data_IF_289680675891
#
_entry.id   IF_289680675891
#
_cell.length_a   1.000
_cell.length_b   1.000
_cell.length_c   1.000
_cell.angle_alpha   90.00
_cell.angle_beta   90.00
_cell.angle_gamma   90.00
#
_symmetry.space_group_name_H-M   'P 1'
#
loop_
_entity.id
_entity.type
_entity.pdbx_description
1 polymer ?
#
# COMPACT_ATOMS: atom_id res chain seq x y z
N UNK A 1 -20.53 7.31 -6.09
CA UNK A 1 -20.25 6.95 -5.17
C UNK A 1 -19.14 6.02 -5.37
N UNK A 2 -19.46 4.48 -5.39
CA UNK A 2 -18.10 3.60 -5.28
C UNK A 2 -17.25 4.20 -6.18
N UNK A 3 -17.60 4.32 -7.59
CA UNK A 3 -16.65 4.36 -8.46
C UNK A 3 -15.14 5.48 -7.77
N UNK A 4 -15.82 6.59 -6.85
CA UNK A 4 -14.96 7.76 -6.00
C UNK A 4 -13.85 6.98 -5.24
N UNK A 5 -14.50 6.14 -4.05
CA UNK A 5 -14.04 5.27 -3.49
C UNK A 5 -13.04 4.40 -3.75
N UNK A 6 -12.82 3.34 -4.88
CA UNK A 6 -12.49 2.93 -5.98
C UNK A 6 -10.94 3.89 -6.46
N UNK A 7 -11.37 4.73 -7.04
CA UNK A 7 -10.26 5.49 -7.84
C UNK A 7 -9.42 6.01 -5.99
N UNK A 8 -9.79 6.15 -5.19
CA UNK A 8 -9.08 6.77 -4.12
C UNK A 8 -8.13 5.47 -3.10
N UNK A 9 -8.86 4.47 -3.76
CA UNK A 9 -8.29 3.34 -2.65
C UNK A 9 -8.00 2.68 -4.38
N UNK A 10 -6.42 2.87 -3.98
CA UNK A 10 -5.68 2.54 -5.40
C UNK A 10 -5.62 1.45 -5.86
N UNK A 11 -6.68 1.28 -7.40
CA UNK A 11 -7.22 -0.22 -7.70
C UNK A 11 -6.12 -0.35 -9.38
N UNK A 12 -5.54 -0.98 -9.73
CA UNK A 12 -5.02 -0.73 -10.58
C UNK A 12 -5.99 -0.51 -12.03
N UNK A 13 -4.84 0.35 -12.54
CA UNK A 13 -5.46 1.21 -13.58
C UNK A 13 -5.56 2.98 -13.05
N UNK A 14 -5.54 2.49 -11.86
CA UNK A 14 -5.82 4.73 -11.47
C UNK A 14 -4.81 4.23 -10.02
N UNK A 15 -3.81 3.49 -10.00
CA UNK A 15 -3.02 3.38 -9.13
C UNK A 15 -1.85 4.81 -9.12
N UNK A 16 -1.74 5.19 -10.27
CA UNK A 16 -0.44 6.01 -10.32
C UNK A 16 -0.15 7.05 -9.49
N UNK A 17 -1.20 8.01 -9.19
CA UNK A 17 -1.36 8.29 -7.85
C UNK A 17 -0.81 8.38 -7.08
N UNK A 18 -0.80 6.83 -6.56
CA UNK A 18 -0.43 6.66 -5.13
C UNK A 18 1.44 7.02 -5.28
N UNK A 19 2.11 6.05 -5.85
CA UNK A 19 3.82 6.13 -5.94
C UNK A 19 4.08 7.87 -6.17
N UNK A 20 3.12 8.51 -7.04
CA UNK A 20 3.64 9.88 -7.11
C UNK A 20 3.43 10.79 -5.99
N UNK A 21 2.30 10.65 -5.27
CA UNK A 21 2.11 11.18 -3.88
C UNK A 21 3.23 10.57 -2.87
N UNK A 22 3.77 9.68 -2.78
CA UNK A 22 4.58 9.74 -1.75
C UNK A 22 5.81 9.75 -2.12
N UNK A 23 6.44 9.86 -3.49
CA UNK A 23 7.55 10.69 -3.77
C UNK A 23 7.92 12.02 -3.52
N UNK A 24 6.90 12.81 -4.30
CA UNK A 24 6.69 14.16 -4.07
C UNK A 24 6.32 14.46 -2.29
N UNK A 25 5.26 14.04 -1.39
CA UNK A 25 5.24 14.32 -0.29
C UNK A 25 6.88 14.16 1.18
N UNK A 26 6.46 15.16 1.76
CA UNK A 26 7.44 15.42 2.40
C UNK A 26 7.26 13.87 3.60
N UNK A 27 8.08 13.31 4.33
CA UNK A 27 8.06 12.42 5.58
C UNK A 27 6.99 12.11 6.19
N UNK A 28 6.91 13.15 7.02
CA UNK A 28 5.45 13.23 7.65
C UNK A 28 4.20 12.86 7.19
N UNK A 29 3.86 13.67 5.72
CA UNK A 29 3.31 13.06 4.92
C UNK A 29 2.84 12.04 4.32
N UNK A 30 3.86 11.52 3.59
CA UNK A 30 3.98 9.88 3.74
C UNK A 30 3.65 8.95 4.53
N UNK A 31 4.20 8.98 6.26
CA UNK A 31 3.93 8.42 7.27
C UNK A 31 1.72 8.65 7.64
N UNK A 32 1.69 9.64 7.17
CA UNK A 32 0.45 9.99 7.72
C UNK A 32 -0.44 9.27 6.57
N UNK A 33 -0.07 9.79 5.16
CA UNK A 33 -0.91 8.94 3.97
C UNK A 33 -1.05 7.63 4.48
N UNK A 34 0.60 6.94 4.57
CA UNK A 34 0.02 5.71 4.94
C UNK A 34 -0.81 4.74 5.76
N UNK A 35 -0.56 5.67 7.22
CA UNK A 35 -1.05 5.12 8.35
C UNK A 35 -2.62 5.55 8.74
N UNK A 36 -3.38 6.46 8.43
CA UNK A 36 -4.33 7.08 8.55
C UNK A 36 -5.33 7.07 7.62
N UNK A 37 -4.75 7.56 5.90
CA UNK A 37 -5.95 8.32 5.05
C UNK A 37 -6.51 6.64 4.42
N UNK A 38 -5.27 5.73 3.95
CA UNK A 38 -5.81 4.51 3.41
C UNK A 38 -6.37 4.09 4.02
N UNK A 39 -6.58 3.74 5.22
CA UNK A 39 -7.20 2.97 6.68
C UNK A 39 -8.77 3.83 6.58
N UNK A 40 -8.90 4.86 6.30
CA UNK A 40 -9.88 5.49 6.77
C UNK A 40 -10.84 5.11 5.23
N UNK A 41 -10.42 5.33 4.46
CA UNK A 41 -11.10 4.86 2.79
C UNK A 41 -11.33 3.26 3.13
N UNK A 42 -10.75 2.28 3.56
CA UNK A 42 -10.93 0.65 3.59
C UNK A 42 -11.77 0.91 4.38
N UNK A 43 -12.19 1.29 5.67
CA UNK A 43 -13.57 1.51 6.63
C UNK A 43 -14.45 2.21 5.95
N UNK A 44 -14.24 2.84 5.12
CA UNK A 44 -15.26 3.56 3.85
C UNK A 44 -15.84 2.49 3.26
N UNK A 45 -15.16 1.69 2.73
CA UNK A 45 -15.86 0.67 1.74
C UNK A 45 -16.57 -0.83 2.43
N UNK A 46 -15.76 -0.64 3.90
CA UNK A 46 -16.67 -1.66 4.69
C UNK A 46 -18.12 -1.09 4.87
N UNK A 47 -18.43 0.19 5.25
CA UNK A 47 -20.09 1.04 4.98
C UNK A 47 -20.34 0.67 4.27
N UNK A 48 -19.91 1.40 2.59
CA UNK A 48 -20.59 1.93 1.64
C UNK A 48 -21.33 -0.04 1.14
N UNK A 49 -20.48 -1.22 1.53
CA UNK A 49 -21.01 -2.08 1.27
C UNK A 49 -22.90 -2.64 1.94
N UNK A 50 -22.69 -1.99 3.17
CA UNK A 50 -24.30 -2.24 3.60
C UNK A 50 -25.09 -1.21 3.11
N UNK A 51 -25.01 -0.26 1.73
CA UNK A 51 -25.72 0.50 1.20
C UNK A 51 -26.06 -0.16 -0.21
N UNK A 52 -25.06 -0.24 -0.76
CA UNK A 52 -25.09 -1.47 -2.21
C UNK A 52 -25.36 -2.37 -2.79
N UNK A 53 -25.98 -2.92 -3.22
CA UNK A 53 -26.32 -4.46 -3.69
C UNK A 53 -25.05 -4.62 -4.71
N UNK A 54 -23.80 -4.83 -4.41
CA UNK A 54 -22.94 -4.65 -5.74
C UNK A 54 -22.77 -6.15 -6.03
N UNK A 55 -23.76 -7.10 -6.07
CA UNK A 55 -23.36 -8.76 -6.32
C UNK A 55 -22.85 -8.72 -7.37
N UNK A 56 -23.24 -8.52 -8.83
CA UNK A 56 -23.41 -8.88 -10.09
C UNK A 56 -21.63 -8.24 -10.43
N UNK A 57 -21.20 -7.28 -10.20
CA UNK A 57 -20.16 -6.46 -10.61
C UNK A 57 -18.96 -6.83 -9.52
N UNK A 58 -18.96 -7.43 -8.53
CA UNK A 58 -18.43 -7.91 -7.60
C UNK A 58 -16.66 -8.98 -7.89
N UNK A 59 -17.36 -10.15 -8.75
CA UNK A 59 -16.48 -10.55 -9.09
C UNK A 59 -15.54 -10.32 -10.17
N UNK A 60 -16.03 -9.49 -10.99
CA UNK A 60 -15.26 -8.58 -11.94
C UNK A 60 -14.33 -7.52 -11.50
N UNK A 61 -14.89 -7.29 -10.15
CA UNK A 61 -13.67 -6.23 -9.37
C UNK A 61 -12.65 -7.14 -8.94
N UNK A 62 -13.13 -8.37 -8.30
CA UNK A 62 -11.92 -9.11 -7.49
C UNK A 62 -10.93 -9.41 -8.27
N UNK A 63 -11.66 -9.62 -9.42
CA UNK A 63 -10.27 -10.47 -10.91
C UNK A 63 -9.57 -9.38 -11.17
N UNK A 64 -9.84 -8.43 -11.16
CA UNK A 64 -9.36 -7.08 -11.77
C UNK A 64 -8.30 -6.65 -10.48
N UNK A 65 -8.91 -6.36 -9.12
CA UNK A 65 -7.65 -6.54 -8.31
C UNK A 65 -6.87 -7.28 -8.03
N UNK A 66 -7.21 -8.47 -8.03
CA UNK A 66 -6.32 -10.05 -7.74
C UNK A 66 -4.86 -9.48 -8.73
N UNK A 67 -5.55 -9.90 -10.48
CA UNK A 67 -4.61 -9.67 -11.09
C UNK A 67 -3.95 -8.62 -11.24
N UNK A 68 -4.17 -7.52 -11.51
CA UNK A 68 -3.66 -5.84 -11.27
C UNK A 68 -2.56 -6.26 -9.92
N UNK A 69 -3.15 -6.55 -8.94
CA UNK A 69 -1.95 -6.76 -7.79
C UNK A 69 -1.36 -7.46 -8.03
N UNK A 70 -1.17 -9.04 -8.77
CA UNK A 70 0.09 -9.95 -8.88
C UNK A 70 0.69 -8.68 -10.06
N UNK A 71 0.79 -8.38 -11.12
CA UNK A 71 1.55 -7.30 -11.93
C UNK A 71 2.34 -6.55 -11.21
N UNK A 72 1.08 -5.92 -10.32
CA UNK A 72 2.34 -4.32 -9.77
C UNK A 72 3.32 -4.90 -8.42
N UNK A 73 2.93 -6.59 -7.98
CA UNK A 73 4.30 -7.11 -7.27
C UNK A 73 5.30 -7.44 -8.13
N UNK A 74 4.97 -7.94 -9.35
CA UNK A 74 6.10 -8.22 -10.40
C UNK A 74 6.99 -6.95 -10.15
N UNK A 75 5.88 -5.38 -10.93
CA UNK A 75 7.03 -3.90 -11.41
C UNK A 75 7.85 -3.76 -9.84
N UNK A 76 7.02 -4.02 -8.76
CA UNK A 76 7.90 -3.70 -7.21
C UNK A 76 9.63 -4.42 -7.46
N UNK A 77 9.36 -5.40 -8.21
CA UNK A 77 11.38 -6.13 -8.57
C UNK A 77 12.02 -5.22 -9.55
N UNK A 78 11.44 -4.20 -10.13
CA UNK A 78 12.05 -3.06 -11.35
C UNK A 78 12.33 -2.19 -11.13
N UNK A 79 11.85 -1.95 -9.93
CA UNK A 79 11.92 -0.65 -9.16
C UNK A 79 13.02 -0.06 -8.66
N UNK A 80 14.01 0.89 -8.77
CA UNK A 80 15.16 1.24 -8.27
C UNK A 80 14.96 2.18 -6.97
N UNK A 81 14.13 3.05 -6.73
CA UNK A 81 13.30 3.78 -6.00
C UNK A 81 12.73 3.06 -4.50
N UNK A 82 13.70 3.63 -3.57
CA UNK A 82 12.96 2.62 -1.72
C UNK A 82 11.65 3.29 -1.98
N UNK A 83 11.20 4.51 -2.02
CA UNK A 83 9.87 4.81 -2.02
C UNK A 83 8.53 4.86 -2.80
N UNK A 84 9.55 4.18 -4.02
CA UNK A 84 8.39 3.93 -4.96
C UNK A 84 7.96 2.08 -4.88
N UNK A 85 9.19 1.15 -4.36
CA UNK A 85 8.63 0.07 -3.64
C UNK A 85 7.56 0.23 -2.92
N UNK A 86 8.17 0.80 -1.81
CA UNK A 86 7.19 0.80 -0.64
C UNK A 86 5.55 1.00 -1.32
N UNK A 87 5.05 2.27 -2.13
CA UNK A 87 4.45 2.45 -2.26
C UNK A 87 3.63 1.57 -3.40
N UNK A 88 4.16 1.19 -4.39
CA UNK A 88 3.79 -0.20 -5.08
C UNK A 88 3.23 -1.58 -4.10
N UNK A 89 4.33 -1.57 -3.47
CA UNK A 89 3.61 -2.66 -1.96
C UNK A 89 2.80 -2.57 -1.85
N UNK A 90 2.32 -1.49 -0.89
CA UNK A 90 0.79 -0.87 -0.65
C UNK A 90 -0.59 -1.43 -1.61
N UNK A 91 -0.21 -1.05 -2.44
CA UNK A 91 -1.17 -1.31 -3.68
C UNK A 91 -1.82 -2.74 -4.02
N UNK A 92 -0.52 -3.71 -3.73
CA UNK A 92 -0.98 -4.86 -3.73
C UNK A 92 -1.38 -5.74 -2.23
N UNK A 93 -1.10 -4.86 -1.70
CA UNK A 93 -1.82 -5.51 0.19
C UNK A 93 -3.29 -4.84 -0.09
N UNK A 94 -3.14 -3.78 -0.96
CA UNK A 94 -4.69 -2.91 -0.95
C UNK A 94 -5.81 -4.11 -1.88
N UNK A 95 -5.59 -4.57 -3.18
CA UNK A 95 -6.07 -5.75 -4.01
C UNK A 95 -6.27 -6.33 -3.50
N UNK A 96 -5.86 -7.17 -2.00
CA UNK A 96 -6.13 -8.68 -1.04
C UNK A 96 -7.39 -7.67 -0.41
N UNK A 97 -7.31 -6.69 0.43
CA UNK A 97 -7.94 -6.06 1.27
C UNK A 97 -9.75 -5.72 0.35
N UNK A 98 -9.65 -5.21 -1.05
CA UNK A 98 -10.88 -5.53 -1.97
C UNK A 98 -11.26 -6.67 -2.36
N UNK A 99 -10.22 -7.66 -2.50
CA UNK A 99 -10.92 -8.87 -3.26
C UNK A 99 -11.50 -9.50 -1.52
N UNK A 100 -11.05 -9.44 -0.27
CA UNK A 100 -11.18 -10.09 0.96
C UNK A 100 -12.41 -9.57 1.24
N UNK A 101 -13.00 -8.03 1.05
CA UNK A 101 -14.11 -7.63 1.12
C UNK A 101 -15.17 -8.00 0.26
N UNK A 102 -14.74 -7.72 -0.74
CA UNK A 102 -15.97 -8.00 -2.32
C UNK A 102 -16.39 -9.69 -1.96
N UNK A 103 -15.75 -10.54 -1.36
CA UNK A 103 -16.49 -11.98 -1.29
C UNK A 103 -17.18 -12.23 -0.19
N UNK A 104 -17.57 -11.28 0.84
CA UNK A 104 -18.57 -11.32 1.68
C UNK A 104 -18.93 -12.92 2.55
N UNK A 105 -17.43 -13.35 2.45
CA UNK A 105 -17.38 -14.63 4.01
C UNK A 105 -16.89 -13.64 5.13
N UNK A 106 -17.33 -14.39 5.99
CA UNK A 106 -16.93 -13.88 7.64
C UNK A 106 -15.13 -13.80 8.30
N UNK A 107 -14.61 -14.71 7.78
CA UNK A 107 -13.01 -15.21 6.99
C UNK A 107 -12.50 -13.74 6.45
N UNK A 108 -13.37 -13.63 5.11
CA UNK A 108 -12.88 -12.37 4.26
C UNK A 108 -12.88 -10.97 4.82
N UNK A 109 -13.98 -10.87 6.13
CA UNK A 109 -14.08 -9.86 6.61
C UNK A 109 -12.99 -9.23 7.91
N UNK A 110 -12.76 -10.53 8.53
CA UNK A 110 -11.67 -10.81 10.24
C UNK A 110 -10.16 -10.55 8.92
N UNK A 111 -9.80 -11.16 7.92
CA UNK A 111 -8.37 -10.76 7.52
C UNK A 111 -8.32 -9.84 6.97
N UNK A 112 -9.28 -8.34 5.88
CA UNK A 112 -9.73 -7.10 5.55
C UNK A 112 -9.23 -6.77 6.62
N UNK A 113 -9.67 -6.67 8.22
CA UNK A 113 -9.37 -5.82 9.31
C UNK A 113 -8.29 -5.90 9.73
N UNK A 114 -7.49 -7.24 10.19
CA UNK A 114 -6.14 -7.68 10.19
C UNK A 114 -5.15 -6.76 9.11
N UNK A 115 -5.25 -7.33 7.91
CA UNK A 115 -4.34 -6.49 6.84
C UNK A 115 -4.79 -4.88 6.93
N UNK A 116 -5.74 -4.31 7.21
CA UNK A 116 -5.49 -2.41 7.44
C UNK A 116 -4.81 -1.96 8.67
N UNK A 117 -4.92 -2.99 9.53
CA UNK A 117 -4.29 -2.24 10.88
C UNK A 117 -2.66 -3.03 10.59
N UNK A 118 -2.75 -4.35 9.89
CA UNK A 118 -1.52 -4.36 10.23
C UNK A 118 -0.46 -3.67 9.02
N UNK A 119 -1.29 -3.54 8.11
CA UNK A 119 -0.21 -3.00 6.86
C UNK A 119 -0.06 -1.30 7.22
N UNK A 120 -1.02 -0.90 8.41
CA UNK A 120 -0.94 0.62 9.08
C UNK A 120 -0.01 0.72 9.34
N UNK A 121 0.68 0.11 10.51
CA UNK A 121 1.85 0.08 11.42
C UNK A 121 2.68 -0.33 10.44
N UNK A 122 3.21 -1.32 9.81
CA UNK A 122 4.28 -1.80 9.06
C UNK A 122 4.44 -0.62 7.78
N UNK A 123 4.07 -0.33 6.97
CA UNK A 123 3.99 0.94 5.96
C UNK A 123 4.51 2.30 6.74
N UNK A 124 3.71 2.63 7.39
CA UNK A 124 4.60 3.62 8.24
C UNK A 124 5.85 3.75 9.03
N UNK A 125 6.09 2.46 9.58
CA UNK A 125 7.70 2.53 9.94
C UNK A 125 8.72 1.83 8.73
N UNK A 126 8.28 1.14 7.43
CA UNK A 126 9.26 1.33 6.76
C UNK A 126 9.05 3.35 6.10
N UNK A 127 8.28 3.56 5.63
CA UNK A 127 8.92 5.07 5.36
C UNK A 127 9.47 5.81 6.11
N UNK A 128 9.79 5.67 7.72
CA UNK A 128 11.05 6.01 8.63
C UNK A 128 11.62 5.88 8.48
N UNK A 129 12.08 4.49 8.65
CA UNK A 129 12.94 4.09 8.54
C UNK A 129 13.57 3.99 7.20
N UNK A 130 13.11 4.50 5.93
CA UNK A 130 13.66 4.85 4.08
C UNK A 130 13.91 5.99 4.17
N UNK A 131 13.27 6.80 5.02
CA UNK A 131 13.82 8.56 5.84
C UNK A 131 14.91 8.43 6.38
N UNK A 132 15.63 7.85 7.55
CA UNK A 132 16.45 7.19 8.05
C UNK A 132 17.73 7.57 7.35
N UNK A 133 17.42 6.10 6.44
CA UNK A 133 18.80 5.66 5.25
C UNK A 133 18.88 6.91 4.44
N UNK A 134 18.25 7.62 4.22
CA UNK A 134 17.70 8.74 3.32
C UNK A 134 18.77 10.22 3.66
N UNK A 135 18.33 10.31 4.87
CA UNK A 135 19.24 11.32 5.68
C UNK A 135 20.51 11.15 6.01
N UNK A 136 20.90 9.75 6.04
CA UNK A 136 22.41 9.39 6.17
C UNK A 136 22.97 9.21 4.78
N UNK A 137 22.82 8.57 3.65
CA UNK A 137 23.61 8.62 2.47
C UNK A 137 23.04 9.77 1.45
N UNK A 138 21.89 10.63 1.71
CA UNK A 138 21.19 11.33 0.67
C UNK A 138 21.12 10.45 -1.03
N UNK A 139 20.59 9.71 -0.75
CA UNK A 139 20.17 8.63 -1.81
C UNK A 139 18.91 7.55 -1.79
N UNK A 140 17.86 7.75 -2.32
CA UNK A 140 16.92 6.90 -2.48
C UNK A 140 17.06 5.47 -3.27
N UNK A 141 18.54 5.37 -3.90
CA UNK A 141 18.49 4.14 -4.84
C UNK A 141 19.34 3.48 -4.33
N UNK A 142 18.48 1.64 -4.71
CA UNK A 142 18.73 0.48 -4.19
C UNK A 142 19.86 0.19 -3.94
N UNK A 143 20.56 1.02 -5.43
CA UNK A 143 21.95 0.15 -5.50
C UNK A 143 23.14 0.89 -4.81
N UNK A 144 22.95 2.42 -4.67
CA UNK A 144 23.70 2.71 -3.32
C UNK A 144 23.17 2.36 -2.08
N UNK A 145 22.58 1.90 -1.61
CA UNK A 145 22.28 0.75 -0.30
C UNK A 145 22.27 -0.49 0.03
N UNK A 146 22.70 -1.07 -1.34
CA UNK A 146 23.16 -1.88 -0.88
C UNK A 146 24.46 -2.18 -0.20
N UNK A 147 24.53 -3.62 0.11
CA UNK A 147 25.55 -3.68 1.23
C UNK A 147 25.75 -2.75 2.60
N UNK A 148 24.91 -2.17 3.16
CA UNK A 148 24.40 -1.87 4.00
C UNK A 148 24.49 -3.00 5.70
N UNK A 149 24.10 -3.70 5.41
CA UNK A 149 24.16 -5.30 6.16
C UNK A 149 25.18 -5.78 6.28
N UNK A 150 26.13 -5.44 5.42
CA UNK A 150 27.64 -5.62 5.89
C UNK A 150 28.96 -4.59 6.38
N UNK A 151 28.07 -3.37 6.50
CA UNK A 151 28.71 -2.22 7.14
C UNK A 151 27.85 -1.93 8.69
N UNK A 152 28.49 -3.00 9.73
CA UNK A 152 27.56 -2.74 11.04
C UNK A 152 27.22 -1.20 11.93
N UNK A 153 27.66 -0.67 11.22
CA UNK A 153 27.18 1.42 11.28
C UNK A 153 26.03 1.59 10.97
N UNK A 154 24.94 0.82 10.36
CA UNK A 154 23.27 1.24 10.65
C UNK A 154 22.54 0.73 11.34
N UNK A 155 23.16 -0.63 11.78
CA UNK A 155 22.44 -1.20 13.22
C UNK A 155 22.57 -1.16 14.26
N UNK A 156 23.87 -0.07 15.06
CA UNK A 156 24.18 0.95 15.81
C UNK A 156 22.69 1.96 16.10
N UNK A 157 21.78 1.96 15.98
CA UNK A 157 20.72 2.38 16.68
C UNK A 157 19.83 1.57 17.76
N UNK A 158 20.01 1.44 18.91
CA UNK A 158 19.98 1.14 20.01
C UNK A 158 21.02 1.43 21.21
#
# INVERSE_FOLDING_TARGET
MVLAFLVKFPMYFVHLWLPKAHVEAPVSGSIILAAVLIKLLGYGIIRLRRVTNIRIISSQIIALALIGGGILGVLCIVQRDIKVVIAYSSVVHIALVIAGRLRLTKWGFEGVLIIILAHGVCSSGIFAAANMIYERRHSRRFFFNSGLLNRRAIFRIV
#
